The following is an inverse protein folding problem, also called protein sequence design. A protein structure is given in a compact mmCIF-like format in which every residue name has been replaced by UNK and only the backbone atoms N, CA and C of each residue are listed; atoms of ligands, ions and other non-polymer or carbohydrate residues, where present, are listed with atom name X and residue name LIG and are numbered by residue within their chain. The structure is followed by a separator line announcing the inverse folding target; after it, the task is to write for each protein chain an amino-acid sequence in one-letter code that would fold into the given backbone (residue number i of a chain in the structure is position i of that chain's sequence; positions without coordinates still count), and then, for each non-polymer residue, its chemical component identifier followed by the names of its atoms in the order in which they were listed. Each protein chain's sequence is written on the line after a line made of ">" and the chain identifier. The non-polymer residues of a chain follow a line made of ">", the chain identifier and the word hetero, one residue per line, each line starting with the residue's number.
data_IF_029893880224
#
_entry.id   IF_029893880224
#
_cell.length_a   1.000
_cell.length_b   1.000
_cell.length_c   1.000
_cell.angle_alpha   90.00
_cell.angle_beta   90.00
_cell.angle_gamma   90.00
#
_symmetry.space_group_name_H-M   'P 1'
#
loop_
_entity.id
_entity.type
_entity.pdbx_description
1 polymer ?
#
# COMPACT_ATOMS: atom_id res chain seq x y z
N UNK A 1 -42.94 -5.68 20.95
CA UNK A 1 -41.77 -5.03 19.72
C UNK A 1 -40.99 -6.68 19.39
N UNK A 2 -41.09 -7.20 18.36
CA UNK A 2 -40.23 -8.16 17.53
C UNK A 2 -38.83 -7.40 17.54
N UNK A 3 -37.61 -7.75 17.93
CA UNK A 3 -36.24 -7.47 17.69
C UNK A 3 -36.14 -7.87 16.25
N UNK A 4 -35.78 -6.93 15.63
CA UNK A 4 -35.62 -6.75 14.12
C UNK A 4 -34.71 -7.75 13.62
N UNK A 5 -34.75 -8.86 12.81
CA UNK A 5 -33.89 -9.59 12.27
C UNK A 5 -32.95 -9.36 11.45
N UNK A 6 -31.80 -9.41 12.60
CA UNK A 6 -30.02 -8.89 11.46
C UNK A 6 -30.63 -8.88 9.72
N UNK A 7 -30.61 -8.53 9.27
CA UNK A 7 -31.16 -8.87 7.75
C UNK A 7 -29.83 -9.12 6.71
N UNK A 8 -29.50 -10.49 6.68
CA UNK A 8 -28.02 -11.06 5.94
C UNK A 8 -28.40 -11.26 4.74
N UNK A 9 -27.12 -10.46 4.15
CA UNK A 9 -27.13 -10.79 2.86
C UNK A 9 -25.94 -12.09 2.49
N UNK A 10 -26.69 -13.03 1.63
CA UNK A 10 -25.71 -14.18 1.28
C UNK A 10 -25.54 -14.09 -0.05
N UNK A 11 -24.61 -14.65 -0.64
CA UNK A 11 -24.04 -14.53 -2.04
C UNK A 11 -24.22 -15.79 -2.38
N UNK A 12 -24.66 -15.82 -3.99
CA UNK A 12 -24.55 -17.52 -4.21
C UNK A 12 -24.29 -17.02 -6.11
N UNK A 13 -24.11 -18.29 -6.81
CA UNK A 13 -23.64 -18.11 -8.10
C UNK A 13 -25.16 -17.73 -8.54
N UNK A 14 -25.42 -17.08 -9.88
CA UNK A 14 -26.58 -16.92 -10.70
C UNK A 14 -26.89 -18.06 -11.43
N UNK A 15 -28.08 -18.15 -11.48
CA UNK A 15 -28.69 -19.39 -12.37
C UNK A 15 -29.95 -18.90 -13.45
N UNK A 16 -30.45 -19.95 -14.40
CA UNK A 16 -31.13 -18.96 -15.20
C UNK A 16 -32.06 -18.22 -14.90
N UNK A 17 -32.95 -18.39 -13.93
CA UNK A 17 -34.12 -17.71 -13.51
C UNK A 17 -33.42 -16.45 -13.13
N UNK A 18 -32.27 -15.62 -12.79
CA UNK A 18 -31.94 -14.89 -12.61
C UNK A 18 -31.60 -13.48 -14.02
N UNK A 19 -32.09 -14.00 -15.03
CA UNK A 19 -30.91 -13.37 -16.22
C UNK A 19 -31.92 -11.93 -17.03
N UNK A 20 -33.17 -12.14 -16.70
CA UNK A 20 -34.60 -11.05 -16.82
C UNK A 20 -34.00 -9.52 -15.82
N UNK A 21 -33.81 -10.34 -14.40
CA UNK A 21 -33.61 -9.30 -13.29
C UNK A 21 -32.14 -8.79 -13.39
N UNK A 22 -30.93 -9.58 -13.69
CA UNK A 22 -29.96 -9.10 -14.17
C UNK A 22 -29.71 -8.05 -15.43
N UNK A 23 -30.33 -8.54 -16.52
CA UNK A 23 -29.96 -7.88 -17.73
C UNK A 23 -31.00 -6.16 -17.60
N UNK A 24 -32.03 -6.32 -16.89
CA UNK A 24 -32.93 -4.95 -16.28
C UNK A 24 -31.73 -3.96 -15.95
N UNK A 25 -31.21 -4.97 -14.81
CA UNK A 25 -30.23 -4.42 -13.59
C UNK A 25 -29.03 -3.77 -14.45
N UNK A 26 -28.54 -4.41 -15.49
CA UNK A 26 -27.33 -3.73 -15.73
C UNK A 26 -27.60 -2.61 -16.87
N UNK A 27 -28.67 -2.77 -17.87
CA UNK A 27 -28.92 -1.59 -18.52
C UNK A 27 -29.67 -0.54 -17.88
N UNK A 28 -30.26 -0.61 -16.79
CA UNK A 28 -30.54 1.00 -15.84
C UNK A 28 -29.30 1.32 -15.07
N UNK A 29 -28.06 0.19 -14.66
CA UNK A 29 -26.84 0.97 -14.21
C UNK A 29 -25.79 1.40 -15.11
N UNK A 30 -25.65 0.77 -16.29
CA UNK A 30 -25.04 1.04 -17.49
C UNK A 30 -25.02 2.09 -18.31
N UNK A 31 -26.44 2.30 -18.71
CA UNK A 31 -26.57 3.41 -19.94
C UNK A 31 -26.16 5.18 -19.41
N UNK A 32 -26.59 5.46 -18.12
CA UNK A 32 -25.96 6.85 -18.00
C UNK A 32 -23.87 6.84 -18.12
N UNK A 33 -23.59 5.61 -18.09
CA UNK A 33 -21.96 6.02 -18.15
C UNK A 33 -21.38 5.62 -19.86
N UNK A 34 -21.99 4.25 -20.04
CA UNK A 34 -21.78 3.48 -21.00
C UNK A 34 -22.42 3.47 -22.30
N UNK A 35 -21.99 3.35 -23.57
CA UNK A 35 -22.76 3.61 -25.04
C UNK A 35 -22.50 2.02 -25.57
N UNK A 36 -23.65 1.40 -26.04
CA UNK A 36 -23.93 0.23 -26.55
C UNK A 36 -25.14 -0.56 -26.20
N UNK A 37 -25.05 -1.99 -26.67
CA UNK A 37 -25.90 -2.69 -26.18
C UNK A 37 -26.46 -3.32 -24.64
N UNK A 38 -26.56 -2.76 -23.54
CA UNK A 38 -26.36 -3.38 -22.58
C UNK A 38 -26.96 -4.76 -22.31
N UNK A 39 -28.13 -4.98 -22.87
CA UNK A 39 -28.97 -6.24 -22.78
C UNK A 39 -28.08 -7.28 -23.41
N UNK A 40 -27.67 -6.99 -24.50
CA UNK A 40 -27.13 -7.95 -25.49
C UNK A 40 -25.80 -8.56 -24.52
N UNK A 41 -25.13 -7.24 -24.08
CA UNK A 41 -23.81 -7.78 -23.21
C UNK A 41 -24.13 -8.33 -22.15
N UNK A 42 -25.28 -8.53 -21.50
CA UNK A 42 -25.93 -9.01 -20.39
C UNK A 42 -25.98 -10.74 -20.37
N UNK A 43 -27.07 -10.80 -21.84
CA UNK A 43 -26.82 -11.90 -22.25
C UNK A 43 -25.83 -12.52 -22.58
N UNK A 44 -24.42 -12.31 -23.34
CA UNK A 44 -23.46 -12.71 -23.80
C UNK A 44 -22.33 -13.32 -22.45
N UNK A 45 -22.22 -12.21 -21.03
CA UNK A 45 -21.23 -12.83 -20.30
C UNK A 45 -22.48 -13.52 -19.21
N UNK A 46 -23.73 -13.89 -19.38
CA UNK A 46 -25.10 -14.79 -18.20
C UNK A 46 -24.53 -15.94 -19.16
N UNK A 47 -24.87 -16.00 -20.31
CA UNK A 47 -24.62 -17.77 -21.26
C UNK A 47 -23.36 -18.13 -20.66
N UNK A 48 -22.18 -17.46 -20.80
CA UNK A 48 -21.32 -17.93 -21.08
C UNK A 48 -20.75 -18.51 -19.59
N UNK A 49 -21.50 -18.16 -18.01
CA UNK A 49 -21.31 -18.26 -16.72
C UNK A 49 -22.66 -19.64 -16.84
N UNK A 50 -23.67 -19.68 -17.30
CA UNK A 50 -24.38 -21.00 -17.21
C UNK A 50 -24.07 -21.94 -18.09
N UNK A 51 -23.05 -21.63 -18.88
CA UNK A 51 -22.44 -22.77 -19.86
C UNK A 51 -21.30 -23.07 -19.00
N UNK A 52 -21.20 -23.69 -17.80
CA UNK A 52 -20.06 -23.78 -16.92
C UNK A 52 -18.60 -22.55 -17.02
N UNK A 53 -19.00 -21.65 -17.02
CA UNK A 53 -18.02 -20.22 -16.78
C UNK A 53 -17.07 -20.33 -17.72
N UNK A 54 -16.53 -21.42 -19.06
CA UNK A 54 -15.23 -21.70 -19.79
C UNK A 54 -15.70 -20.80 -20.48
N UNK A 55 -14.32 -19.33 -21.20
CA UNK A 55 -14.33 -19.09 -22.17
C UNK A 55 -13.89 -19.71 -23.27
N UNK A 56 -14.08 -20.05 -24.03
CA UNK A 56 -13.79 -20.99 -25.24
C UNK A 56 -12.94 -19.82 -26.35
N UNK A 57 -13.87 -18.76 -26.50
CA UNK A 57 -13.70 -17.41 -27.73
C UNK A 57 -12.96 -16.88 -26.85
N UNK A 58 -12.63 -16.42 -26.02
CA UNK A 58 -11.91 -15.34 -25.06
C UNK A 58 -10.39 -15.18 -25.79
N UNK A 59 -10.02 -14.28 -26.16
CA UNK A 59 -8.58 -14.16 -26.56
C UNK A 59 -7.18 -14.24 -25.29
N UNK A 60 -8.10 -13.18 -24.06
CA UNK A 60 -7.81 -12.97 -22.75
C UNK A 60 -8.05 -13.54 -21.99
N UNK A 61 -9.31 -14.31 -22.14
CA UNK A 61 -10.25 -14.50 -20.93
C UNK A 61 -10.30 -16.19 -20.89
N UNK A 62 -9.76 -16.79 -19.39
CA UNK A 62 -10.21 -18.17 -19.27
C UNK A 62 -11.75 -18.75 -18.82
N UNK A 63 -11.92 -17.54 -18.40
CA UNK A 63 -13.27 -17.49 -17.59
C UNK A 63 -14.11 -16.46 -17.31
N UNK A 64 -15.46 -16.72 -17.00
CA UNK A 64 -16.47 -15.83 -16.58
C UNK A 64 -17.87 -16.46 -15.61
N UNK A 65 -17.56 -16.04 -14.50
CA UNK A 65 -18.41 -16.08 -13.66
C UNK A 65 -19.11 -15.09 -13.19
N UNK A 66 -20.65 -15.31 -12.66
CA UNK A 66 -21.38 -14.17 -12.46
C UNK A 66 -22.13 -14.78 -10.61
N UNK A 67 -22.11 -14.23 -9.61
CA UNK A 67 -22.99 -13.94 -8.53
C UNK A 67 -24.11 -12.83 -8.07
N UNK A 68 -24.63 -13.66 -7.56
CA UNK A 68 -25.90 -12.44 -6.71
C UNK A 68 -25.88 -12.52 -5.61
N UNK A 69 -26.21 -10.80 -5.23
CA UNK A 69 -26.04 -10.89 -3.28
C UNK A 69 -28.01 -10.97 -3.39
N UNK A 70 -28.46 -12.13 -2.18
CA UNK A 70 -29.28 -12.23 -2.06
C UNK A 70 -29.87 -11.47 -0.56
N UNK A 71 -31.19 -10.85 -0.54
CA UNK A 71 -31.41 -10.80 0.95
C UNK A 71 -31.85 -11.69 1.34
N UNK A 72 -32.06 -11.81 2.82
CA UNK A 72 -32.72 -13.34 3.72
C UNK A 72 -34.12 -13.16 2.89
N UNK A 73 -35.08 -12.36 3.05
CA UNK A 73 -36.13 -13.20 1.87
C UNK A 73 -36.31 -13.30 0.86
N UNK A 74 -34.94 -13.10 -0.18
CA UNK A 74 -34.53 -14.32 -1.32
C UNK A 74 -34.64 -13.05 -2.06
N UNK A 75 -34.58 -11.72 -1.89
CA UNK A 75 -34.91 -11.05 -3.11
C UNK A 75 -33.43 -10.58 -3.79
N UNK A 76 -33.35 -10.44 -4.86
CA UNK A 76 -31.99 -10.43 -5.42
C UNK A 76 -31.69 -8.57 -4.86
N UNK A 77 -30.43 -8.57 -4.25
CA UNK A 77 -30.33 -7.02 -4.42
C UNK A 77 -28.95 -6.35 -5.02
N UNK A 78 -28.07 -7.62 -5.47
CA UNK A 78 -26.89 -6.80 -6.64
C UNK A 78 -26.36 -7.85 -7.61
N UNK A 79 -25.30 -7.73 -8.36
CA UNK A 79 -24.51 -8.38 -9.15
C UNK A 79 -23.27 -8.38 -9.17
N UNK A 80 -22.60 -9.51 -8.56
CA UNK A 80 -21.11 -9.12 -9.64
C UNK A 80 -20.20 -10.24 -10.34
N UNK A 81 -20.12 -9.71 -11.34
CA UNK A 81 -19.44 -10.43 -12.62
C UNK A 81 -17.99 -10.32 -12.95
N UNK A 82 -17.16 -11.76 -12.65
CA UNK A 82 -15.75 -11.89 -12.74
C UNK A 82 -15.32 -12.38 -13.79
N UNK A 83 -14.51 -11.96 -14.69
CA UNK A 83 -13.61 -12.58 -15.85
C UNK A 83 -12.06 -12.84 -15.12
N UNK A 84 -11.74 -13.98 -15.31
CA UNK A 84 -10.53 -14.55 -14.93
C UNK A 84 -9.83 -14.10 -16.59
N UNK A 85 -9.00 -14.43 -16.64
CA UNK A 85 -7.62 -13.61 -17.35
C UNK A 85 -6.85 -14.89 -17.40
N UNK A 86 -6.11 -14.89 -18.61
CA UNK A 86 -5.23 -16.05 -19.21
C UNK A 86 -3.95 -15.87 -18.67
N UNK A 87 -4.06 -14.41 -17.90
CA UNK A 87 -2.31 -13.57 -17.34
C UNK A 87 -2.40 -13.95 -16.04
N UNK A 88 -3.26 -14.61 -15.31
CA UNK A 88 -3.40 -14.68 -13.66
C UNK A 88 -4.13 -13.47 -13.17
N UNK A 89 -4.97 -12.70 -13.13
CA UNK A 89 -5.74 -11.67 -12.98
C UNK A 89 -7.30 -12.03 -12.91
N UNK A 90 -8.03 -11.44 -12.59
CA UNK A 90 -9.26 -10.98 -12.47
C UNK A 90 -9.41 -9.87 -12.82
N UNK A 91 -10.94 -9.39 -13.69
CA UNK A 91 -11.31 -8.17 -14.33
C UNK A 91 -12.94 -8.48 -13.46
N UNK A 92 -13.06 -7.30 -12.51
CA UNK A 92 -14.32 -7.14 -12.54
C UNK A 92 -15.45 -5.97 -13.59
N UNK A 93 -16.46 -6.81 -14.08
CA UNK A 93 -16.99 -6.36 -15.17
C UNK A 93 -18.36 -6.69 -15.46
N UNK A 94 -19.52 -6.48 -14.92
CA UNK A 94 -20.06 -5.26 -13.84
C UNK A 94 -20.02 -5.81 -12.42
N UNK A 95 -19.97 -4.68 -11.16
CA UNK A 95 -20.15 -4.87 -10.10
C UNK A 95 -21.51 -3.79 -10.08
N UNK A 96 -22.30 -4.15 -9.50
CA UNK A 96 -23.93 -3.71 -9.76
C UNK A 96 -24.55 -3.91 -8.37
N UNK A 97 -24.74 -2.92 -7.62
CA UNK A 97 -25.95 -2.55 -6.50
C UNK A 97 -27.36 -2.20 -6.94
N UNK A 98 -28.72 -2.59 -6.66
CA UNK A 98 -29.50 -2.59 -7.16
C UNK A 98 -30.16 -0.90 -5.94
N UNK A 99 -30.20 -0.09 -6.77
CA UNK A 99 -30.56 0.78 -5.88
C UNK A 99 -31.37 1.25 -4.61
N UNK A 100 -32.53 -0.36 -4.53
CA UNK A 100 -33.21 -0.12 -3.23
C UNK A 100 -32.41 -0.26 -2.03
N UNK A 101 -30.85 -0.72 -2.23
CA UNK A 101 -29.88 -1.70 -1.30
C UNK A 101 -28.81 -0.75 -1.35
N UNK A 102 -28.17 0.13 -2.16
CA UNK A 102 -27.40 1.00 -2.11
C UNK A 102 -26.99 1.98 -0.68
N UNK A 103 -25.66 2.10 -0.41
CA UNK A 103 -25.05 2.32 0.96
C UNK A 103 -26.17 1.20 2.03
N UNK A 104 -27.01 0.26 1.92
CA UNK A 104 -27.66 -0.55 3.15
C UNK A 104 -27.25 -2.20 3.11
N UNK A 105 -26.78 -2.62 3.93
CA UNK A 105 -26.69 -3.75 4.43
C UNK A 105 -24.91 -4.35 4.02
N UNK A 106 -24.09 -3.47 3.43
CA UNK A 106 -23.09 -3.56 3.12
C UNK A 106 -22.80 -4.59 1.55
N UNK A 107 -24.16 -4.34 0.65
CA UNK A 107 -24.51 -5.44 -0.09
C UNK A 107 -23.05 -5.16 -1.50
N UNK A 108 -22.76 -4.41 -1.64
CA UNK A 108 -21.61 -4.51 -2.08
C UNK A 108 -20.11 -4.48 -1.80
N UNK A 109 -19.82 -5.02 -1.01
CA UNK A 109 -18.74 -4.84 0.19
C UNK A 109 -18.71 -6.65 0.08
N UNK A 110 -20.17 -7.04 0.44
CA UNK A 110 -19.79 -8.35 0.70
C UNK A 110 -19.86 -9.17 -1.27
N UNK A 111 -20.25 -8.35 -1.86
CA UNK A 111 -19.95 -8.92 -3.23
C UNK A 111 -18.37 -8.88 -3.55
N UNK A 112 -18.09 -7.50 -3.31
CA UNK A 112 -16.43 -7.60 -3.64
C UNK A 112 -16.00 -8.23 -2.90
N UNK A 113 -15.85 -8.88 -1.51
CA UNK A 113 -15.24 -9.79 -0.68
C UNK A 113 -14.81 -11.02 -0.98
N UNK A 114 -16.04 -11.86 -1.83
CA UNK A 114 -16.34 -12.72 -2.61
C UNK A 114 -15.83 -12.92 -3.90
N UNK A 115 -15.91 -11.77 -4.48
CA UNK A 115 -14.69 -12.09 -6.06
C UNK A 115 -13.40 -11.86 -5.56
N UNK A 116 -13.08 -11.24 -4.30
CA UNK A 116 -11.42 -11.08 -4.21
C UNK A 116 -11.21 -12.82 -3.26
N UNK A 117 -12.13 -13.26 -2.68
CA UNK A 117 -11.98 -14.79 -2.20
C UNK A 117 -11.82 -15.66 -3.63
N UNK A 118 -12.87 -15.33 -4.50
CA UNK A 118 -12.72 -16.35 -5.82
C UNK A 118 -11.12 -15.66 -6.87
N UNK A 119 -11.16 -14.73 -6.61
CA UNK A 119 -9.82 -14.61 -7.76
C UNK A 119 -8.62 -15.20 -6.64
N UNK A 120 -8.60 -14.80 -5.48
CA UNK A 120 -7.30 -15.61 -4.83
C UNK A 120 -7.46 -17.46 -4.61
N UNK A 121 -8.68 -18.15 -4.91
CA UNK A 121 -9.17 -19.35 -5.25
C UNK A 121 -8.48 -19.94 -6.11
N UNK A 122 -8.14 -18.68 -7.41
CA UNK A 122 -8.10 -19.18 -8.33
C UNK A 122 -6.12 -18.70 -8.82
N UNK A 123 -5.56 -18.27 -7.75
CA UNK A 123 -4.38 -18.21 -7.69
C UNK A 123 -3.92 -16.70 -8.49
N UNK A 124 -5.23 -16.05 -8.28
CA UNK A 124 -4.98 -14.70 -8.99
C UNK A 124 -3.94 -13.68 -7.92
N UNK A 125 -2.81 -12.93 -8.92
CA UNK A 125 -2.18 -11.49 -8.07
C UNK A 125 -2.99 -10.41 -7.81
N UNK A 126 -3.97 -9.81 -8.54
CA UNK A 126 -4.55 -8.85 -8.79
C UNK A 126 -6.29 -8.91 -8.90
N UNK A 127 -6.76 -8.02 -8.87
CA UNK A 127 -8.04 -7.93 -9.51
C UNK A 127 -8.32 -6.68 -10.16
N UNK A 128 -9.01 -6.12 -10.71
CA UNK A 128 -8.98 -5.08 -11.40
C UNK A 128 -10.33 -4.78 -12.41
N UNK A 129 -10.56 -3.34 -12.00
CA UNK A 129 -11.59 -2.97 -12.93
C UNK A 129 -11.42 -1.47 -13.37
N UNK A 130 -13.05 -1.11 -14.28
CA UNK A 130 -12.87 0.30 -14.73
C UNK A 130 -13.64 0.73 -14.19
N UNK A 131 -13.91 2.19 -14.00
CA UNK A 131 -14.96 3.25 -13.44
C UNK A 131 -14.71 4.31 -13.91
N UNK A 132 -16.05 4.84 -15.05
CA UNK A 132 -16.68 5.96 -15.49
C UNK A 132 -16.16 7.06 -14.35
N UNK A 133 -15.11 8.30 -15.22
CA UNK A 133 -14.87 9.19 -14.33
C UNK A 133 -15.89 10.35 -13.32
N UNK A 134 -17.53 10.39 -14.02
CA UNK A 134 -18.41 11.08 -13.33
C UNK A 134 -18.99 10.11 -12.22
N UNK A 135 -18.48 8.64 -12.13
CA UNK A 135 -19.19 7.83 -11.73
C UNK A 135 -18.12 8.19 -9.85
N UNK A 136 -18.34 9.25 -9.21
CA UNK A 136 -17.88 9.16 -8.25
C UNK A 136 -18.46 8.54 -6.73
N UNK A 137 -19.19 7.53 -7.11
CA UNK A 137 -19.61 7.19 -5.79
C UNK A 137 -19.25 5.30 -6.11
N UNK A 138 -19.07 5.04 -7.52
CA UNK A 138 -18.42 3.87 -7.47
C UNK A 138 -16.71 3.88 -7.38
N UNK A 139 -15.90 5.32 -7.65
CA UNK A 139 -14.57 5.47 -7.40
C UNK A 139 -14.95 5.19 -6.12
N UNK A 140 -15.31 6.19 -5.35
CA UNK A 140 -15.29 6.09 -3.46
C UNK A 140 -15.33 5.16 -3.53
N UNK A 141 -16.20 4.16 -3.55
CA UNK A 141 -16.32 2.79 -2.94
C UNK A 141 -15.33 1.80 -3.07
N UNK A 142 -14.32 2.18 -4.43
CA UNK A 142 -13.55 0.82 -4.73
C UNK A 142 -12.04 1.69 -4.18
N UNK A 143 -11.81 2.69 -4.01
CA UNK A 143 -10.72 3.46 -3.17
C UNK A 143 -10.80 3.07 -1.89
N UNK A 144 -11.58 3.14 -1.03
CA UNK A 144 -12.28 2.28 0.39
C UNK A 144 -11.80 1.01 0.41
N UNK A 145 -11.80 0.33 -0.48
CA UNK A 145 -12.24 -1.07 -0.59
C UNK A 145 -10.13 -0.90 -0.98
N UNK A 146 -9.39 -0.20 -1.22
CA UNK A 146 -8.24 -1.00 -1.16
C UNK A 146 -7.48 -0.27 -2.71
N UNK A 147 -8.46 -0.72 -3.83
CA UNK A 147 -8.30 -0.13 -4.88
C UNK A 147 -7.48 1.17 -5.03
N UNK A 148 -6.71 1.11 -6.67
CA UNK A 148 -6.13 2.76 -6.39
C UNK A 148 -6.41 2.60 -8.13
N UNK A 149 -6.30 3.96 -8.38
CA UNK A 149 -6.04 4.51 -9.86
C UNK A 149 -5.13 4.64 -10.30
N UNK A 150 -4.81 3.69 -11.32
CA UNK A 150 -3.57 3.27 -12.09
C UNK A 150 -3.33 3.75 -13.51
N UNK A 151 -4.34 4.91 -14.29
CA UNK A 151 -4.46 5.72 -15.40
C UNK A 151 -5.54 5.89 -15.31
N UNK A 152 -5.96 6.95 -16.51
CA UNK A 152 -7.37 7.64 -16.91
C UNK A 152 -7.20 7.29 -18.74
N UNK A 153 -8.16 6.79 -19.39
CA UNK A 153 -8.39 6.31 -20.50
C UNK A 153 -9.60 7.28 -20.69
N UNK A 154 -8.49 7.98 -22.06
CA UNK A 154 -9.79 9.22 -22.09
C UNK A 154 -10.94 8.70 -23.46
N UNK A 155 -12.21 9.14 -23.19
CA UNK A 155 -13.49 8.90 -24.17
C UNK A 155 -13.39 7.24 -24.78
N UNK A 156 -13.24 6.55 -23.80
CA UNK A 156 -12.62 4.88 -24.08
C UNK A 156 -14.18 4.22 -24.18
N UNK A 157 -15.37 4.21 -23.48
CA UNK A 157 -16.44 3.40 -23.76
C UNK A 157 -17.80 4.57 -24.32
N UNK A 158 -17.55 5.94 -23.83
CA UNK A 158 -18.31 6.87 -24.27
C UNK A 158 -17.44 8.65 -24.16
N UNK A 159 -17.59 9.06 -25.20
CA UNK A 159 -17.35 9.97 -25.78
C UNK A 159 -17.81 11.06 -25.00
N UNK A 160 -17.22 12.05 -24.78
CA UNK A 160 -17.00 12.93 -23.35
C UNK A 160 -16.84 11.79 -22.24
N UNK A 161 -16.37 11.09 -22.02
CA UNK A 161 -16.72 10.48 -20.47
C UNK A 161 -15.36 9.61 -20.56
N UNK A 162 -14.41 10.43 -19.61
CA UNK A 162 -13.12 9.65 -19.29
C UNK A 162 -13.05 7.96 -18.18
N UNK A 163 -12.51 7.06 -18.74
CA UNK A 163 -12.83 5.82 -17.61
C UNK A 163 -11.29 5.77 -16.74
N UNK A 164 -11.70 5.36 -14.80
CA UNK A 164 -10.36 5.46 -14.37
C UNK A 164 -10.38 3.52 -14.05
N UNK A 165 -8.75 3.33 -14.48
CA UNK A 165 -8.23 2.24 -14.07
C UNK A 165 -8.34 2.03 -12.77
N UNK A 166 -8.38 1.03 -12.46
CA UNK A 166 -8.51 0.34 -10.64
C UNK A 166 -8.11 -0.53 -10.70
N UNK A 167 -6.66 -1.20 -9.87
CA UNK A 167 -6.58 -2.72 -9.61
C UNK A 167 -6.32 -2.44 -8.09
N UNK A 168 -6.10 -3.50 -6.86
CA UNK A 168 -6.21 -4.19 -6.00
C UNK A 168 -5.10 -5.35 -6.54
N UNK A 169 -4.19 -5.38 -5.40
CA UNK A 169 -3.46 -6.60 -5.49
C UNK A 169 -3.85 -7.57 -4.38
N UNK A 170 -4.04 -8.82 -4.52
CA UNK A 170 -4.31 -9.79 -3.68
C UNK A 170 -3.00 -10.91 -2.55
N UNK A 171 -1.72 -9.76 -2.70
CA UNK A 171 -0.65 -10.49 -2.05
C UNK A 171 -1.23 -10.70 -0.45
N UNK A 172 -0.85 -11.30 0.17
CA UNK A 172 -1.06 -11.35 1.97
C UNK A 172 0.00 -10.15 2.28
N UNK A 173 -0.21 -9.88 3.62
CA UNK A 173 0.67 -9.19 4.27
C UNK A 173 1.58 -9.34 4.90
N UNK A 174 2.72 -8.88 5.27
CA UNK A 174 3.70 -9.87 6.32
C UNK A 174 3.77 -9.97 7.39
N UNK A 175 3.86 -11.36 8.10
CA UNK A 175 3.67 -11.51 8.98
C UNK A 175 4.35 -11.67 10.46
N UNK A 176 4.80 -12.04 11.78
CA UNK A 176 5.59 -11.51 12.31
C UNK A 176 7.16 -11.97 11.90
N UNK A 177 6.90 -12.89 10.99
CA UNK A 177 9.00 -13.27 10.29
C UNK A 177 8.97 -12.36 9.41
N UNK A 178 8.22 -11.54 9.00
CA UNK A 178 8.90 -10.28 8.08
C UNK A 178 10.42 -9.99 8.81
N UNK A 179 11.16 -9.73 8.00
CA UNK A 179 12.42 -8.89 8.56
C UNK A 179 11.78 -7.89 9.17
N UNK A 180 13.01 -7.12 9.84
CA UNK A 180 12.81 -6.37 10.94
C UNK A 180 14.05 -5.31 10.20
N UNK A 181 13.51 -4.44 9.21
CA UNK A 181 14.25 -3.54 9.02
C UNK A 181 14.25 -1.88 9.22
N UNK A 182 15.67 -1.81 9.73
CA UNK A 182 15.25 -0.08 10.26
C UNK A 182 15.95 0.73 9.38
N UNK A 183 15.32 2.09 8.69
CA UNK A 183 16.08 2.91 8.03
C UNK A 183 16.61 4.32 8.80
N UNK A 184 17.73 3.93 8.86
CA UNK A 184 18.87 4.76 9.74
C UNK A 184 19.79 5.51 9.16
N UNK A 185 19.96 7.10 9.54
CA UNK A 185 21.22 7.82 8.52
C UNK A 185 22.63 6.76 8.60
N UNK A 186 23.58 6.98 7.67
CA UNK A 186 24.76 6.05 7.12
C UNK A 186 25.79 6.26 7.98
N UNK A 187 26.54 5.59 8.36
CA UNK A 187 28.12 4.77 8.68
C UNK A 187 29.34 5.15 7.89
N UNK A 188 29.53 5.46 7.39
CA UNK A 188 31.14 5.25 6.77
C UNK A 188 31.79 3.63 7.30
N UNK A 189 31.25 2.83 8.31
CA UNK A 189 31.76 1.66 8.56
C UNK A 189 31.48 1.16 7.71
N UNK A 190 30.05 1.28 7.01
CA UNK A 190 29.43 0.92 6.56
C UNK A 190 29.42 0.70 4.75
N UNK A 191 30.15 1.96 4.24
CA UNK A 191 30.85 1.99 3.22
C UNK A 191 31.02 1.03 1.74
N UNK A 192 31.81 -0.20 2.45
CA UNK A 192 32.05 -1.17 1.30
C UNK A 192 30.27 -1.33 1.38
N UNK A 193 29.62 -2.39 1.80
CA UNK A 193 28.27 -2.72 1.96
C UNK A 193 27.41 -2.08 1.04
N UNK A 194 27.22 -0.73 1.43
CA UNK A 194 26.51 0.34 0.59
C UNK A 194 27.07 -0.13 -1.12
N UNK A 195 28.28 0.38 -1.37
CA UNK A 195 29.16 0.63 -2.79
C UNK A 195 28.34 -0.75 -2.96
N UNK A 196 28.93 -1.93 -2.74
CA UNK A 196 28.74 -3.18 -3.58
C UNK A 196 26.83 -3.41 -3.96
N UNK A 197 25.87 -3.12 -3.00
CA UNK A 197 24.58 -2.89 -3.10
C UNK A 197 24.10 -1.68 -4.25
N UNK A 198 24.90 -1.13 -4.06
CA UNK A 198 24.47 0.25 -5.05
C UNK A 198 25.10 -0.08 -6.72
N UNK A 199 26.44 -0.67 -6.78
CA UNK A 199 27.02 -1.31 -7.93
C UNK A 199 25.94 -2.17 -8.53
N UNK A 200 25.33 -3.21 -7.64
CA UNK A 200 24.84 -4.66 -8.50
C UNK A 200 23.58 -4.12 -8.67
N UNK A 201 22.75 -3.22 -8.53
CA UNK A 201 21.29 -2.96 -8.75
C UNK A 201 21.37 -1.69 -9.76
N UNK A 202 22.03 -0.91 -9.96
CA UNK A 202 21.93 0.12 -10.93
C UNK A 202 22.89 0.25 -12.05
N UNK A 203 24.33 -0.69 -12.02
CA UNK A 203 24.66 -0.69 -13.13
C UNK A 203 23.92 -1.61 -14.60
N UNK A 204 23.22 -2.13 -14.86
CA UNK A 204 22.47 -2.19 -15.82
C UNK A 204 21.41 -1.39 -16.52
N UNK A 205 20.80 -0.40 -15.04
CA UNK A 205 19.66 0.62 -15.71
C UNK A 205 20.41 1.89 -15.50
N UNK A 206 21.59 2.20 -15.24
CA UNK A 206 22.18 3.62 -15.59
C UNK A 206 23.89 3.53 -15.75
N UNK A 207 23.71 4.13 -17.41
CA UNK A 207 25.34 4.57 -17.82
C UNK A 207 25.78 5.11 -17.11
N UNK A 208 27.00 4.59 -16.56
CA UNK A 208 27.83 5.61 -15.54
C UNK A 208 27.63 5.64 -14.00
N UNK A 209 26.88 4.52 -13.38
CA UNK A 209 27.23 4.58 -11.98
C UNK A 209 28.46 2.96 -12.01
N UNK A 210 29.71 3.63 -11.34
CA UNK A 210 30.51 3.31 -11.06
C UNK A 210 31.19 3.56 -9.75
N UNK A 211 32.28 3.00 -9.11
CA UNK A 211 33.21 3.33 -8.13
C UNK A 211 33.04 4.88 -8.20
N UNK A 212 33.74 5.85 -9.14
CA UNK A 212 33.91 6.96 -9.01
C UNK A 212 32.59 7.68 -8.71
N UNK A 213 31.13 6.87 -9.54
CA UNK A 213 29.92 7.73 -9.14
C UNK A 213 29.68 7.35 -7.45
N UNK A 214 29.87 6.31 -7.03
CA UNK A 214 29.60 6.40 -5.76
C UNK A 214 30.43 6.94 -4.83
N UNK A 215 32.27 7.25 -5.46
CA UNK A 215 32.95 8.26 -4.32
C UNK A 215 32.11 9.69 -4.35
N UNK A 216 31.80 9.40 -5.26
CA UNK A 216 30.75 11.60 -5.70
C UNK A 216 29.71 11.21 -4.41
N UNK A 217 28.88 10.29 -4.46
CA UNK A 217 27.90 10.31 -3.62
C UNK A 217 28.53 10.34 -2.43
N UNK A 218 29.55 9.71 -1.48
CA UNK A 218 29.74 9.56 -0.37
C UNK A 218 30.32 11.16 0.02
N UNK A 219 31.31 11.66 -0.53
CA UNK A 219 32.23 13.02 -0.83
C UNK A 219 30.90 13.77 -0.41
N UNK A 220 29.86 13.68 -1.07
CA UNK A 220 28.76 14.63 -0.77
C UNK A 220 27.72 14.32 0.39
N UNK A 221 27.84 13.02 0.99
CA UNK A 221 27.67 13.10 2.63
C UNK A 221 28.61 13.56 3.45
N UNK A 222 29.79 13.66 3.36
CA UNK A 222 31.00 14.14 3.86
C UNK A 222 30.51 15.86 4.47
N UNK A 223 30.06 16.28 3.28
CA UNK A 223 29.70 17.81 3.19
C UNK A 223 28.25 18.13 3.62
N UNK A 224 27.74 17.01 4.28
CA UNK A 224 26.15 17.30 4.95
C UNK A 224 25.91 18.14 5.84
N UNK A 225 27.25 18.54 6.48
CA UNK A 225 26.38 19.85 7.64
C UNK A 225 26.74 20.67 7.09
N UNK A 226 27.38 21.13 5.66
CA UNK A 226 27.44 22.43 5.30
C UNK A 226 26.05 22.91 5.07
N UNK A 227 25.00 22.32 4.68
CA UNK A 227 23.53 22.89 4.47
C UNK A 227 23.59 23.41 3.14
N UNK A 228 24.36 23.71 2.67
CA UNK A 228 24.44 24.17 1.15
C UNK A 228 24.34 23.95 0.13
N UNK A 229 22.79 23.84 -0.52
CA UNK A 229 22.53 23.25 -1.89
C UNK A 229 23.88 23.28 -3.02
N UNK A 230 24.67 24.56 -2.73
CA UNK A 230 25.55 24.76 -4.28
C UNK A 230 26.92 23.82 -3.50
N UNK A 231 27.30 23.69 -2.42
CA UNK A 231 28.51 22.64 -2.29
C UNK A 231 27.73 21.21 -2.61
N UNK A 232 26.63 21.28 -3.20
CA UNK A 232 25.92 19.51 -3.91
C UNK A 232 26.11 18.67 -2.65
N UNK A 233 25.58 18.81 -1.15
CA UNK A 233 25.68 17.62 -0.28
C UNK A 233 24.51 16.93 -0.25
N UNK A 234 24.74 16.20 0.13
CA UNK A 234 23.91 14.41 -0.25
C UNK A 234 24.03 14.10 1.83
N UNK A 235 22.66 13.77 1.58
CA UNK A 235 22.32 13.01 3.22
C UNK A 235 22.22 11.59 2.14
N UNK A 236 22.79 10.19 3.25
CA UNK A 236 22.33 9.09 2.93
C UNK A 236 21.77 8.42 3.76
N UNK A 237 20.91 7.63 3.64
CA UNK A 237 20.07 6.91 4.44
C UNK A 237 20.70 5.07 4.40
N UNK A 238 20.92 4.15 5.16
CA UNK A 238 20.88 2.77 5.09
C UNK A 238 19.26 1.90 5.39
N UNK A 239 19.00 1.10 5.00
CA UNK A 239 18.54 0.22 5.67
C UNK A 239 19.17 -0.99 6.01
N UNK A 240 18.92 -1.44 7.29
CA UNK A 240 19.75 -2.31 8.10
C UNK A 240 18.33 -3.85 8.01
N UNK A 241 19.23 -5.09 8.22
CA UNK A 241 18.38 -5.89 8.69
C UNK A 241 19.45 -6.63 9.24
N UNK A 242 19.25 -6.98 10.16
CA UNK A 242 20.44 -8.12 11.15
C UNK A 242 22.11 -7.85 10.76
N UNK A 243 22.71 -6.16 10.99
CA UNK A 243 23.47 -5.96 10.96
C UNK A 243 23.97 -5.81 9.38
N UNK A 244 23.47 -6.31 8.61
CA UNK A 244 23.67 -6.07 7.30
C UNK A 244 22.73 -4.73 6.39
N UNK A 245 23.50 -4.30 5.66
CA UNK A 245 22.98 -3.08 4.76
C UNK A 245 22.16 -3.90 3.73
N UNK A 246 20.77 -3.63 3.32
CA UNK A 246 20.08 -4.11 2.52
C UNK A 246 18.97 -3.02 1.70
N UNK A 247 19.68 -2.09 1.77
CA UNK A 247 19.15 -0.86 1.20
C UNK A 247 20.10 0.15 1.41
N UNK A 248 19.79 0.98 0.49
CA UNK A 248 20.66 2.76 0.49
C UNK A 248 19.58 3.48 -0.23
N UNK A 249 19.78 4.45 0.30
CA UNK A 249 18.87 5.92 -0.46
C UNK A 249 19.55 7.02 0.04
N UNK A 250 20.27 7.65 -1.25
CA UNK A 250 21.15 9.10 -1.32
C UNK A 250 20.17 10.17 -1.64
N UNK A 251 19.44 11.03 -0.45
CA UNK A 251 19.28 11.97 -0.71
C UNK A 251 19.84 13.56 -1.17
N UNK A 252 19.65 14.04 -1.96
CA UNK A 252 19.86 15.65 -2.64
C UNK A 252 19.00 16.25 -2.65
N UNK A 253 18.53 17.46 -1.27
CA UNK A 253 18.70 18.69 -1.86
C UNK A 253 18.65 19.59 -2.82
N UNK A 254 17.53 20.40 -3.72
CA UNK A 254 18.09 20.91 -4.41
C UNK A 254 17.40 22.43 -4.51
N UNK A 255 18.00 23.43 -5.59
CA UNK A 255 17.52 24.68 -5.95
C UNK A 255 15.98 24.19 -5.21
N UNK A 256 15.14 25.50 -4.87
CA UNK A 256 13.59 25.41 -4.78
C UNK A 256 12.96 24.26 -3.96
N UNK A 257 14.30 23.35 -2.67
CA UNK A 257 13.69 23.06 -1.89
C UNK A 257 12.90 21.62 -2.26
N UNK A 258 13.01 20.61 -3.53
CA UNK A 258 12.67 19.49 -3.68
C UNK A 258 14.34 18.69 -3.58
N UNK A 259 13.76 17.20 -3.31
CA UNK A 259 14.71 16.39 -2.57
C UNK A 259 14.51 15.51 -3.53
N UNK A 260 16.05 14.98 -4.48
CA UNK A 260 16.01 13.74 -5.42
C UNK A 260 16.77 12.49 -4.44
N UNK A 261 16.04 11.28 -4.57
CA UNK A 261 16.19 10.17 -4.39
C UNK A 261 17.26 9.75 -5.33
N UNK A 262 18.33 9.31 -4.88
CA UNK A 262 19.13 8.98 -5.93
C UNK A 262 20.74 8.14 -5.35
N UNK A 263 21.14 6.86 -5.13
CA UNK A 263 20.44 6.50 -5.43
C UNK A 263 19.04 5.99 -4.53
N UNK A 264 18.29 5.14 -4.82
CA UNK A 264 17.10 4.30 -4.17
C UNK A 264 16.70 2.96 -4.64
N UNK A 265 17.70 1.78 -4.19
CA UNK A 265 18.34 0.94 -4.30
C UNK A 265 17.76 -0.02 -3.07
N UNK A 266 17.07 -1.02 -3.08
CA UNK A 266 17.18 -2.20 -2.09
C UNK A 266 17.63 -3.41 -2.55
N UNK A 267 17.70 -4.77 -1.71
CA UNK A 267 18.29 -6.27 -1.99
C UNK A 267 16.68 -7.39 -1.89
N UNK A 268 15.48 -6.38 -1.68
CA UNK A 268 14.41 -7.33 -1.55
C UNK A 268 12.94 -6.13 -1.39
N UNK A 269 11.56 -6.37 -1.34
CA UNK A 269 10.63 -5.89 -1.70
C UNK A 269 10.44 -4.73 0.17
N UNK A 270 10.78 -5.87 0.96
CA UNK A 270 10.19 -5.22 2.33
C UNK A 270 11.62 -3.84 2.92
N UNK A 271 13.12 -4.32 1.90
CA UNK A 271 13.68 -3.18 2.17
C UNK A 271 13.29 -2.09 1.33
N UNK A 272 13.19 -2.01 -0.09
CA UNK A 272 12.54 -1.08 -1.00
C UNK A 272 11.07 -0.26 -0.11
N UNK A 273 10.43 -1.03 0.42
CA UNK A 273 9.18 -0.35 1.05
C UNK A 273 9.30 0.24 2.69
N UNK A 274 10.36 -0.09 2.76
CA UNK A 274 11.12 0.52 4.58
C UNK A 274 11.35 1.95 3.64
N UNK A 275 12.36 1.93 2.96
CA UNK A 275 13.00 3.21 1.93
C UNK A 275 11.69 4.37 2.05
N UNK A 276 10.72 3.06 1.21
CA UNK A 276 9.86 4.31 0.51
C UNK A 276 9.32 5.24 1.55
N UNK A 277 8.75 4.44 2.63
CA UNK A 277 8.03 4.97 3.93
C UNK A 277 8.84 5.66 4.66
N UNK A 278 9.29 5.38 5.28
CA UNK A 278 10.61 6.19 5.97
C UNK A 278 11.29 7.58 6.23
N UNK A 279 11.76 7.71 4.71
CA UNK A 279 12.23 8.67 3.82
C UNK A 279 11.45 9.69 4.15
N UNK A 280 9.73 9.74 3.91
CA UNK A 280 8.96 10.31 4.03
C UNK A 280 8.90 11.27 5.49
N UNK A 281 9.02 10.79 6.27
CA UNK A 281 9.30 11.52 7.73
C UNK A 281 10.73 11.83 8.06
N UNK A 282 11.68 10.89 7.74
CA UNK A 282 12.91 11.52 8.09
C UNK A 282 14.04 12.49 6.98
N UNK A 283 12.95 13.08 5.99
CA UNK A 283 13.38 13.92 4.66
C UNK A 283 12.46 15.11 4.94
N UNK A 284 11.55 15.44 5.87
CA UNK A 284 9.91 16.27 5.99
C UNK A 284 10.50 17.71 6.19
N UNK A 285 11.94 17.77 7.32
CA UNK A 285 12.28 18.99 7.46
C UNK A 285 13.01 19.63 6.18
N UNK A 286 13.78 18.93 5.28
CA UNK A 286 14.75 18.98 4.23
C UNK A 286 14.07 20.03 2.97
N UNK A 287 12.79 19.55 2.71
CA UNK A 287 12.06 20.00 1.62
C UNK A 287 10.69 20.18 1.64
N UNK A 288 10.00 20.33 0.06
CA UNK A 288 8.92 19.87 0.02
C UNK A 288 8.38 19.11 -0.63
N UNK A 289 9.04 18.43 -1.54
CA UNK A 289 8.64 17.27 -2.44
C UNK A 289 10.16 16.31 -2.12
N UNK A 290 9.61 15.03 -2.47
CA UNK A 290 10.70 14.03 -2.78
C UNK A 290 10.62 13.72 -4.22
N UNK A 291 11.54 12.94 -5.00
CA UNK A 291 11.17 12.41 -6.37
C UNK A 291 12.41 11.20 -6.59
N UNK A 292 12.32 10.35 -7.54
CA UNK A 292 13.45 9.44 -7.41
C UNK A 292 13.19 9.19 -9.25
N UNK A 293 14.12 9.05 -9.75
CA UNK A 293 14.10 8.40 -11.31
C UNK A 293 14.67 6.99 -10.69
N UNK A 294 13.61 5.94 -11.54
CA UNK A 294 13.78 4.19 -11.40
C UNK A 294 13.38 4.08 -13.18
N UNK A 295 14.10 3.07 -13.30
CA UNK A 295 13.57 1.69 -13.97
C UNK A 295 13.27 0.56 -13.06
N UNK A 296 11.44 1.04 -12.66
CA UNK A 296 11.22 -0.08 -11.44
C UNK A 296 10.55 -1.27 -12.06
N UNK A 297 10.81 -2.50 -11.01
CA UNK A 297 10.07 -3.51 -11.57
C UNK A 297 8.46 -3.00 -10.95
N UNK A 298 7.68 -4.54 -11.67
CA UNK A 298 6.45 -4.42 -11.27
C UNK A 298 5.64 -4.53 -9.94
N UNK A 299 6.80 -4.61 -9.23
CA UNK A 299 6.62 -4.37 -7.12
C UNK A 299 7.45 -3.43 -6.86
N UNK A 300 7.85 -2.72 -7.27
CA UNK A 300 8.18 -0.95 -6.92
C UNK A 300 6.92 -0.54 -7.55
N UNK A 301 6.61 -0.08 -8.71
CA UNK A 301 5.66 0.60 -8.91
C UNK A 301 4.34 0.68 -7.60
N UNK A 302 4.11 -0.64 -7.81
CA UNK A 302 2.79 -1.12 -6.94
C UNK A 302 3.17 -0.60 -5.29
N UNK A 303 4.22 -0.68 -4.79
CA UNK A 303 5.20 0.21 -3.22
C UNK A 303 5.12 1.83 -3.93
N UNK A 304 5.30 2.01 -4.69
CA UNK A 304 5.38 3.67 -4.86
C UNK A 304 3.80 3.67 -4.91
N UNK A 305 2.85 3.78 -5.70
CA UNK A 305 1.64 3.81 -5.69
C UNK A 305 0.76 3.85 -4.19
N UNK A 306 1.18 2.69 -3.26
CA UNK A 306 0.61 2.27 -1.71
C UNK A 306 1.18 3.10 -0.92
N UNK A 307 2.53 4.09 -1.14
CA UNK A 307 2.72 4.99 0.09
C UNK A 307 2.35 6.49 -0.69
N UNK A 308 1.75 6.45 -1.26
CA UNK A 308 1.27 7.76 -1.69
C UNK A 308 1.89 8.81 -3.02
N UNK A 309 2.98 8.57 -3.75
CA UNK A 309 3.65 8.35 -4.73
C UNK A 309 2.93 8.70 -5.80
N UNK A 310 3.20 9.11 -6.85
CA UNK A 310 2.22 9.51 -8.17
C UNK A 310 3.62 9.29 -9.21
N UNK A 311 3.24 8.53 -10.30
CA UNK A 311 4.28 8.69 -11.57
C UNK A 311 3.94 10.15 -11.95
N UNK A 312 4.86 10.74 -12.62
CA UNK A 312 4.95 12.39 -13.11
C UNK A 312 5.67 12.58 -14.34
N UNK A 313 6.46 11.24 -15.05
CA UNK A 313 7.00 11.28 -16.04
C UNK A 313 7.43 10.26 -16.79
N UNK A 314 7.75 9.91 -17.66
CA UNK A 314 8.51 8.86 -18.48
C UNK A 314 9.34 9.56 -19.50
N UNK A 315 10.84 8.94 -19.08
CA UNK A 315 11.63 9.36 -20.15
C UNK A 315 12.10 8.18 -20.88
N UNK A 316 11.96 8.01 -22.59
CA UNK A 316 12.62 7.32 -23.12
C UNK A 316 13.99 7.28 -23.32
N UNK A 317 15.08 6.70 -22.96
CA UNK A 317 16.63 6.52 -23.18
C UNK A 317 17.33 7.45 -22.46
N UNK A 318 16.31 8.18 -21.28
CA UNK A 318 17.16 8.84 -20.24
C UNK A 318 18.47 9.14 -19.34
N UNK A 319 18.89 7.55 -19.17
CA UNK A 319 19.80 7.11 -18.47
C UNK A 319 20.32 6.02 -19.16
N UNK A 320 19.77 5.00 -19.73
CA UNK A 320 20.33 4.02 -20.80
C UNK A 320 19.45 3.67 -22.21
N UNK A 321 19.94 3.61 -23.70
CA UNK A 321 19.38 3.26 -24.59
C UNK A 321 18.28 2.49 -25.04
N UNK A 322 18.27 1.54 -23.80
CA UNK A 322 17.60 0.75 -23.76
C UNK A 322 16.47 0.57 -22.79
N UNK A 323 16.31 2.06 -22.34
CA UNK A 323 15.37 1.71 -21.00
C UNK A 323 14.11 2.91 -20.88
N UNK A 324 13.14 2.60 -20.12
CA UNK A 324 12.41 3.99 -19.84
C UNK A 324 12.33 4.31 -18.52
N UNK A 325 12.91 5.24 -18.07
CA UNK A 325 12.88 5.55 -16.61
C UNK A 325 11.89 6.62 -15.96
N UNK A 326 11.34 6.20 -15.13
CA UNK A 326 9.98 6.92 -14.78
C UNK A 326 10.30 7.99 -13.56
N UNK A 327 9.93 8.79 -14.17
CA UNK A 327 9.76 9.84 -12.08
C UNK A 327 8.82 9.71 -11.57
N UNK A 328 9.04 9.57 -10.33
CA UNK A 328 7.90 9.36 -9.23
C UNK A 328 8.10 10.57 -8.38
N UNK A 329 7.24 11.10 -7.81
CA UNK A 329 6.73 12.16 -6.94
C UNK A 329 5.90 11.83 -5.98
N UNK A 330 6.96 12.33 -4.56
CA UNK A 330 5.73 12.76 -3.48
C UNK A 330 5.97 14.02 -3.16
N UNK A 331 5.19 14.49 -2.42
CA UNK A 331 3.95 15.71 -2.12
C UNK A 331 4.19 15.62 -0.37
N UNK A 332 4.89 16.45 0.67
CA UNK A 332 4.99 16.53 1.54
C UNK A 332 3.72 16.81 2.12
N UNK A 333 2.69 17.93 1.63
CA UNK A 333 1.80 18.58 1.84
C UNK A 333 0.62 18.92 0.91
N UNK A 334 -0.33 17.84 0.31
CA UNK A 334 -1.23 17.65 -0.34
C UNK A 334 -2.38 18.40 0.39
N UNK A 335 -2.75 19.51 0.39
CA UNK A 335 -3.77 20.68 1.41
C UNK A 335 -4.10 19.47 2.56
N UNK A 336 -3.46 19.64 3.31
CA UNK A 336 -4.29 19.14 4.85
C UNK A 336 -2.90 18.51 5.33
N UNK A 337 -3.08 18.50 6.80
CA UNK A 337 -2.54 18.61 8.13
C UNK A 337 -1.47 17.19 7.66
N UNK A 338 -0.81 16.88 6.70
CA UNK A 338 0.06 15.33 7.02
C UNK A 338 -0.09 14.82 8.52
N UNK A 339 -1.06 13.47 8.41
CA UNK A 339 -0.75 12.60 9.56
C UNK A 339 0.28 11.91 9.85
N UNK A 340 1.30 12.04 10.64
CA UNK A 340 2.65 11.51 10.47
C UNK A 340 2.17 9.85 10.55
N UNK A 341 3.21 9.29 9.41
CA UNK A 341 3.35 7.62 9.29
C UNK A 341 4.46 7.03 9.94
N UNK A 342 3.92 5.77 10.13
CA UNK A 342 4.98 4.87 11.57
C UNK A 342 4.91 3.70 10.36
N UNK A 343 5.34 2.39 10.46
CA UNK A 343 5.44 1.59 9.94
C UNK A 343 5.07 0.47 11.07
N UNK A 344 4.59 -0.68 10.78
CA UNK A 344 4.23 -1.55 11.95
C UNK A 344 3.75 -3.00 11.08
N UNK A 345 4.20 -4.07 12.14
CA UNK A 345 3.85 -5.56 11.64
C UNK A 345 2.54 -5.71 11.67
N UNK A 346 1.65 -6.39 10.68
CA UNK A 346 0.59 -6.61 10.87
C UNK A 346 0.09 -7.27 11.80
N UNK A 347 0.59 -8.13 12.58
CA UNK A 347 -0.04 -8.77 13.84
C UNK A 347 -0.30 -7.88 15.16
N UNK A 348 0.90 -7.08 14.67
CA UNK A 348 0.60 -5.73 16.46
C UNK A 348 -0.19 -4.44 15.64
N UNK A 349 -0.34 -4.23 14.64
CA UNK A 349 -1.45 -3.51 14.01
C UNK A 349 -2.62 -3.96 14.50
N UNK A 350 -3.10 -5.03 14.32
CA UNK A 350 -4.32 -5.86 14.41
C UNK A 350 -4.73 -5.93 16.06
N UNK A 351 -3.84 -6.03 17.03
CA UNK A 351 -3.77 -5.86 18.39
C UNK A 351 -4.10 -4.54 18.88
N UNK A 352 -3.28 -3.31 18.12
CA UNK A 352 -3.84 -2.12 18.22
C UNK A 352 -5.53 -2.19 17.75
N UNK A 353 -5.68 -2.37 16.78
CA UNK A 353 -7.43 -2.14 16.23
C UNK A 353 -8.09 -2.72 16.98
N UNK A 354 -7.69 -3.86 17.63
CA UNK A 354 -8.78 -4.61 18.57
C UNK A 354 -8.48 -3.64 20.08
N UNK A 355 -7.36 -3.16 20.35
CA UNK A 355 -7.30 -2.44 21.55
C UNK A 355 -6.75 -3.28 21.83
N UNK A 356 -6.18 -4.55 21.94
CA UNK A 356 -5.48 -5.30 23.12
C UNK A 356 -4.04 -4.68 23.24
N UNK A 357 -3.40 -4.32 22.36
CA UNK A 357 -2.09 -3.54 22.32
C UNK A 357 -2.53 -2.01 22.45
N UNK A 358 -2.34 -1.53 23.20
CA UNK A 358 -2.39 0.11 23.76
C UNK A 358 -0.90 0.71 24.12
N UNK A 359 0.13 0.16 23.85
CA UNK A 359 1.39 1.03 24.21
C UNK A 359 2.38 0.24 22.66
N UNK A 360 2.86 1.37 22.51
CA UNK A 360 3.94 1.15 21.18
C UNK A 360 5.28 1.55 21.54
N UNK A 361 6.35 0.50 21.75
CA UNK A 361 7.38 0.85 21.54
C UNK A 361 8.65 1.02 20.78
N UNK A 362 9.35 1.98 20.68
CA UNK A 362 10.44 2.43 19.65
C UNK A 362 11.15 2.59 20.92
N UNK A 363 12.40 2.78 19.60
CA UNK A 363 13.72 3.24 20.04
C UNK A 363 14.13 4.97 20.08
N UNK A 364 14.63 5.36 20.61
CA UNK A 364 14.72 7.10 20.81
C UNK A 364 15.34 7.85 19.81
N UNK A 365 14.99 6.89 18.22
CA UNK A 365 15.49 7.84 17.26
C UNK A 365 14.84 9.28 16.82
N UNK A 366 15.75 10.22 15.94
CA UNK A 366 15.19 11.81 16.08
C UNK A 366 14.30 11.68 15.74
N UNK A 367 13.22 11.20 14.62
CA UNK A 367 11.77 10.63 14.19
C UNK A 367 11.40 10.69 15.53
N UNK A 368 11.00 9.37 16.30
CA UNK A 368 10.67 9.19 17.66
C UNK A 368 10.46 10.34 18.15
N UNK A 369 11.59 10.83 18.77
CA UNK A 369 12.23 12.22 19.69
C UNK A 369 10.91 13.01 19.64
N UNK A 370 10.43 13.45 18.42
CA UNK A 370 9.48 14.32 17.83
C UNK A 370 8.18 14.38 18.60
N UNK A 371 7.78 12.96 18.22
CA UNK A 371 6.45 12.48 18.75
C UNK A 371 5.63 13.53 20.12
N UNK A 372 4.21 13.62 19.57
CA UNK A 372 4.31 14.23 20.82
C UNK A 372 2.26 14.06 21.28
N UNK A 373 2.38 14.10 22.74
CA UNK A 373 0.94 14.21 23.51
C UNK A 373 -0.21 14.71 22.85
N UNK A 374 -1.44 13.98 22.58
CA UNK A 374 -2.30 14.86 21.58
C UNK A 374 -2.39 14.28 19.88
N UNK A 375 -1.23 14.42 19.75
CA UNK A 375 -0.82 14.36 17.78
C UNK A 375 -1.16 13.11 17.78
N UNK A 376 -1.46 12.76 16.33
CA UNK A 376 -1.97 12.05 15.54
C UNK A 376 -1.29 10.96 14.51
N UNK A 377 -1.28 9.85 14.24
CA UNK A 377 -0.17 9.22 13.95
C UNK A 377 -1.09 8.11 13.23
N UNK A 378 -0.55 7.67 11.79
CA UNK A 378 -0.82 6.89 10.62
C UNK A 378 -0.13 5.66 10.87
N UNK A 379 -1.03 4.63 11.65
CA UNK A 379 -0.01 3.11 11.29
C UNK A 379 -0.11 2.81 9.69
N UNK A 380 1.02 2.13 8.78
CA UNK A 380 1.24 1.35 7.59
C UNK A 380 1.58 0.40 8.28
N UNK A 381 0.65 -0.60 7.73
CA UNK A 381 1.25 -2.44 7.50
C UNK A 381 1.33 -2.75 6.04
N UNK A 382 1.51 -3.23 5.45
CA UNK A 382 0.89 -3.90 3.63
C UNK A 382 0.66 -2.52 3.32
N UNK A 383 -1.04 -3.13 3.13
CA UNK A 383 -1.88 -2.77 2.52
C UNK A 383 -2.59 -1.89 2.88
N UNK A 384 -2.54 -2.05 4.39
CA UNK A 384 -3.79 -1.70 5.54
C UNK A 384 -3.36 -0.13 6.28
N UNK A 385 -3.99 0.64 6.92
CA UNK A 385 -3.69 1.71 7.27
C UNK A 385 -4.94 2.23 8.67
N UNK A 386 -4.24 2.49 9.49
CA UNK A 386 -5.28 2.73 11.08
C UNK A 386 -4.80 4.31 11.51
N UNK A 387 -5.95 5.08 11.76
CA UNK A 387 -5.03 6.25 12.53
C UNK A 387 -5.26 6.06 14.11
N UNK A 388 -4.25 6.52 14.60
CA UNK A 388 -4.87 6.60 16.14
C UNK A 388 -4.13 7.30 16.85
N UNK A 389 -4.37 8.17 17.81
CA UNK A 389 -4.04 8.97 18.76
C UNK A 389 -2.68 9.00 20.01
N UNK A 390 -1.41 9.75 20.44
CA UNK A 390 -1.01 9.29 21.22
C UNK A 390 -1.56 10.43 22.13
N UNK A 391 -2.09 9.21 23.47
CA UNK A 391 -1.92 9.78 24.08
C UNK A 391 -0.85 10.59 25.22
N UNK A 392 0.11 9.53 25.61
CA UNK A 392 1.24 10.00 26.06
C UNK A 392 2.52 9.18 25.68
N UNK A 393 3.50 9.88 26.48
CA UNK A 393 4.99 9.55 25.80
C UNK A 393 5.56 9.26 26.96
N UNK A 394 6.20 8.29 27.73
CA UNK A 394 7.08 7.77 28.58
C UNK A 394 8.57 7.33 28.31
N UNK A 395 9.53 7.23 28.86
CA UNK A 395 10.77 7.67 28.44
C UNK A 395 11.77 6.70 29.83
N UNK A 396 12.12 5.69 29.14
CA UNK A 396 13.08 4.61 29.94
C UNK A 396 14.47 4.48 29.44
N UNK A 397 15.27 4.08 30.20
CA UNK A 397 16.92 4.33 30.21
C UNK A 397 16.86 2.48 28.86
N UNK A 398 16.51 1.43 29.72
CA UNK A 398 16.36 0.57 28.77
C UNK A 398 14.99 -0.78 28.91
N UNK A 399 15.16 -1.56 28.02
CA UNK A 399 13.43 -2.46 28.33
C UNK A 399 13.23 -3.21 29.64
N UNK A 400 14.45 -3.74 30.16
CA UNK A 400 14.10 -4.18 31.38
C UNK A 400 13.37 -2.72 32.33
N UNK A 401 13.87 -1.67 32.53
CA UNK A 401 13.06 -0.90 33.51
C UNK A 401 11.82 -0.46 33.16
N UNK A 402 11.77 -0.49 31.58
CA UNK A 402 10.14 -0.42 31.05
C UNK A 402 9.71 -1.07 31.50
N UNK A 403 9.66 -2.59 31.56
CA UNK A 403 9.00 -3.90 31.63
C UNK A 403 8.90 -4.12 33.20
N UNK A 404 9.09 -3.68 33.83
CA UNK A 404 9.22 -3.29 35.16
C UNK A 404 7.86 -2.32 35.48
N UNK A 405 7.69 -1.58 35.08
CA UNK A 405 6.79 -0.16 35.20
C UNK A 405 5.74 -0.41 34.35
N UNK A 406 5.82 -1.06 33.38
CA UNK A 406 4.71 -1.18 32.17
C UNK A 406 4.16 -2.01 31.69
N UNK A 407 2.46 -2.77 31.87
CA UNK A 407 2.25 -3.81 31.30
C UNK A 407 2.45 -4.70 30.16
N UNK A 408 3.15 -5.42 30.26
CA UNK A 408 4.11 -6.25 29.06
C UNK A 408 2.97 -6.86 27.70
N UNK A 409 1.92 -7.33 28.54
CA UNK A 409 0.83 -7.78 28.01
C UNK A 409 0.41 -6.72 26.81
N UNK A 410 0.56 -5.33 27.09
CA UNK A 410 -0.22 -4.16 26.27
C UNK A 410 0.61 -4.22 25.17
N UNK A 411 1.57 -4.32 25.40
CA UNK A 411 3.41 -4.09 24.47
C UNK A 411 3.26 -5.13 23.36
N UNK A 412 3.85 -6.53 23.80
CA UNK A 412 4.05 -7.50 23.28
C UNK A 412 2.75 -8.50 23.58
N UNK A 413 1.90 -8.63 23.08
CA UNK A 413 0.87 -9.14 23.31
C UNK A 413 0.75 -11.14 23.08
N UNK A 414 1.46 -11.44 22.19
CA UNK A 414 1.94 -12.60 21.85
C UNK A 414 2.39 -12.83 22.60
N UNK A 415 3.11 -12.59 23.60
CA UNK A 415 4.69 -13.25 24.67
C UNK A 415 3.59 -13.94 25.81
N UNK A 416 4.18 -14.99 25.93
CA UNK A 416 3.96 -15.32 27.22
C UNK A 416 3.94 -15.05 28.96
N UNK A 417 4.93 -14.54 29.18
CA UNK A 417 5.47 -14.00 29.92
C UNK A 417 6.97 -12.71 29.76
N UNK A 418 7.36 -11.65 30.62
CA UNK A 418 8.24 -10.19 30.74
C UNK A 418 9.24 -10.59 30.22
N UNK A 419 10.07 -12.17 30.74
CA UNK A 419 11.28 -12.18 29.58
C UNK A 419 11.06 -12.58 28.17
N UNK A 420 10.07 -13.38 27.95
CA UNK A 420 10.19 -13.65 26.04
C UNK A 420 9.49 -12.38 25.99
N UNK A 421 8.76 -11.39 26.51
CA UNK A 421 8.75 -9.71 25.59
C UNK A 421 10.33 -9.63 25.40
N UNK A 422 10.63 -9.09 26.51
CA UNK A 422 11.98 -8.44 26.51
C UNK A 422 12.97 -9.06 25.39
N UNK A 423 12.97 -10.79 25.41
CA UNK A 423 13.18 -10.87 23.89
C UNK A 423 13.43 -10.74 22.94
N UNK A 424 12.04 -10.68 22.73
CA UNK A 424 10.84 -10.17 21.44
C UNK A 424 11.67 -8.73 21.12
N UNK A 425 12.13 -7.50 22.45
CA UNK A 425 11.87 -6.49 22.31
C UNK A 425 13.56 -6.13 21.49
N UNK A 426 14.63 -7.12 22.47
CA UNK A 426 16.00 -7.17 22.02
C UNK A 426 16.00 -7.68 20.67
N UNK A 427 15.26 -8.56 19.98
CA UNK A 427 15.70 -9.17 18.92
C UNK A 427 14.97 -7.96 17.94
N UNK A 428 14.60 -7.50 17.68
CA UNK A 428 14.00 -5.56 17.45
C UNK A 428 14.99 -4.87 17.02
N UNK A 429 14.96 -4.57 18.60
CA UNK A 429 16.54 -3.58 19.20
C UNK A 429 17.17 -3.80 19.83
N UNK A 430 18.62 -4.12 19.06
CA UNK A 430 19.71 -5.12 19.72
C UNK A 430 20.30 -3.64 20.82
N UNK A 431 20.89 -3.98 21.44
CA UNK A 431 21.79 -3.22 22.24
C UNK A 431 22.54 -2.01 22.32
N UNK A 432 22.78 -1.72 20.79
CA UNK A 432 22.90 -0.69 20.14
C UNK A 432 22.33 0.69 20.16
N UNK A 433 21.12 -0.30 20.14
CA UNK A 433 19.64 0.95 19.48
C UNK A 433 19.46 0.82 20.77
N UNK A 434 18.94 0.23 21.51
CA UNK A 434 18.35 0.33 23.10
C UNK A 434 18.91 1.74 23.88
N UNK A 435 20.12 1.24 23.51
CA UNK A 435 20.86 2.73 23.83
C UNK A 435 20.50 4.15 23.83
N UNK A 436 19.67 4.50 22.64
CA UNK A 436 19.08 5.63 21.81
C UNK A 436 17.82 6.40 22.87
N UNK A 437 17.64 4.93 24.19
CA UNK A 437 16.37 5.08 24.90
C UNK A 437 15.37 4.83 24.77
N UNK A 438 14.54 3.94 25.54
CA UNK A 438 12.99 3.45 25.14
C UNK A 438 12.06 4.74 25.12
N UNK A 439 11.25 4.43 24.14
CA UNK A 439 10.26 5.66 24.35
C UNK A 439 8.49 4.38 24.48
N UNK A 440 7.99 4.70 25.08
CA UNK A 440 6.14 4.29 24.92
C UNK A 440 5.51 4.92 24.98
N UNK A 441 5.21 4.81 23.47
CA UNK A 441 3.70 5.65 22.99
C UNK A 441 2.53 4.86 23.50
N UNK A 442 2.05 5.63 24.52
CA UNK A 442 0.56 5.12 24.86
C UNK A 442 -0.42 6.05 23.73
N UNK A 443 -1.28 4.79 22.91
CA UNK A 443 -1.81 5.10 22.01
C UNK A 443 -3.33 4.61 21.93
N UNK A 444 -4.36 5.32 21.30
CA UNK A 444 -5.72 5.14 21.58
C UNK A 444 -6.36 5.13 19.73
N UNK A 445 -7.09 4.21 19.41
CA UNK A 445 -8.40 4.02 18.01
C UNK A 445 -8.98 5.23 18.45
N UNK A 446 -8.76 5.90 17.36
CA UNK A 446 -9.73 7.19 16.78
C UNK A 446 -11.17 5.84 16.64
N UNK A 447 -12.35 5.98 16.89
CA UNK A 447 -13.33 5.27 16.41
C UNK A 447 -13.93 6.12 14.85
#
# INVERSE_FOLDING_TARGET
>A
MTEASVSNIVVREANANDFEWVADLMVRALTPFYDGDHHAHARRIFDTHIAGGHDQVGQFSSGQHMFIAESGDGQPAGVIHVVNKKQGTVKISPLIVDTAYRGKMGVGSVLLKHAEDFARSLGSRQIYCTVAAPNKKALGFFLKKGFRVTGTAKDHYKVGIDEHMLYKQLVDEAGFDSPNISVVPFDESQADSARALILSQMSDAFNGVDNDWVDALFAGYRRRELGDVNAKFKIIFTAECDGKVVGVAGATPKKGRPIKLMPLVASSEAAFEALVVDLQGLLEDYGHKLYVHLVPEPWQVACLQRHGWSLEGVFPGGYAPNSVVQQWGFNFNKEGASVRKMRIKKPYFDAIMEGRKTLEVRVGYNSIKRLKAGGLLQLETGHTSGVVRIRAIRIYDNFADMLAAEPWRQIVPQARDAEEALHLLRKIYPARKERLGVHVIEIERQQ
#
